data_IF_071880441146
#
_entry.id   IF_071880441146
#
_cell.length_a   1.000
_cell.length_b   1.000
_cell.length_c   1.000
_cell.angle_alpha   90.00
_cell.angle_beta   90.00
_cell.angle_gamma   90.00
#
_symmetry.space_group_name_H-M   'P 1'
#
loop_
_entity.id
_entity.type
_entity.pdbx_description
1 polymer ?
#
# COMPACT_ATOMS: atom_id res chain seq x y z
N UNK A 1 10.78 -7.57 2.16
CA UNK A 1 11.33 -7.09 0.50
C UNK A 1 10.36 -8.16 0.05
N UNK A 2 10.66 -8.99 -0.51
CA UNK A 2 10.07 -10.04 -1.35
C UNK A 2 8.22 -10.18 -1.40
N UNK A 3 7.63 -9.98 -0.48
CA UNK A 3 6.38 -9.83 0.15
C UNK A 3 5.57 -8.53 -0.40
N UNK A 4 6.05 -7.77 -0.24
CA UNK A 4 5.80 -6.30 -0.96
C UNK A 4 5.95 -5.99 -2.20
N UNK A 5 7.37 -6.93 -2.75
CA UNK A 5 7.20 -6.75 -3.92
C UNK A 5 6.27 -7.48 -5.07
N UNK A 6 6.18 -9.05 -4.45
CA UNK A 6 5.19 -10.12 -4.37
C UNK A 6 3.49 -9.45 -5.05
N UNK A 7 2.86 -8.21 -4.21
CA UNK A 7 1.64 -7.84 -3.99
C UNK A 7 1.54 -6.63 -5.06
N UNK A 8 2.88 -6.15 -5.17
CA UNK A 8 3.03 -4.89 -6.38
C UNK A 8 2.60 -5.41 -7.60
N UNK A 9 3.61 -6.51 -7.92
CA UNK A 9 3.56 -7.33 -9.16
C UNK A 9 2.60 -7.75 -9.54
N UNK A 10 1.86 -8.24 -8.65
CA UNK A 10 0.33 -9.06 -8.84
C UNK A 10 -0.78 -7.52 -9.02
N UNK A 11 -0.44 -6.27 -8.07
CA UNK A 11 -1.46 -4.97 -8.55
C UNK A 11 -0.65 -4.88 -10.13
N UNK A 12 0.24 -4.43 -10.22
CA UNK A 12 0.53 -4.27 -11.89
C UNK A 12 -0.10 -5.15 -13.18
N UNK A 13 -0.04 -7.02 -12.47
CA UNK A 13 -0.07 -7.43 -13.71
C UNK A 13 -1.68 -7.33 -13.81
N UNK A 14 -2.68 -7.35 -12.37
CA UNK A 14 -4.01 -7.02 -12.65
C UNK A 14 -4.49 -5.86 -13.26
N UNK A 15 -3.93 -5.17 -13.16
CA UNK A 15 -4.24 -3.35 -14.08
C UNK A 15 -3.81 -3.90 -15.40
N UNK A 16 -3.07 -4.78 -15.97
CA UNK A 16 -2.19 -4.98 -17.24
C UNK A 16 -2.99 -5.73 -17.96
N UNK A 17 -3.85 -6.74 -17.72
CA UNK A 17 -4.73 -7.58 -17.73
C UNK A 17 -6.30 -7.50 -17.99
N UNK A 18 -6.79 -6.08 -17.15
CA UNK A 18 -7.82 -5.66 -17.36
C UNK A 18 -8.31 -4.86 -19.21
N UNK A 19 -9.69 -5.41 -19.28
CA UNK A 19 -10.08 -4.92 -20.29
C UNK A 19 -10.14 -3.11 -20.10
N UNK A 20 -10.82 -2.66 -19.22
CA UNK A 20 -11.18 -1.39 -18.39
C UNK A 20 -10.74 -1.09 -17.27
N UNK A 21 -9.55 -0.47 -16.82
CA UNK A 21 -9.28 -0.05 -15.26
C UNK A 21 -10.31 0.02 -14.04
N UNK A 22 -11.28 -0.02 -14.37
CA UNK A 22 -12.95 0.02 -14.01
C UNK A 22 -12.89 -1.25 -12.88
N UNK A 23 -12.89 -2.44 -14.40
CA UNK A 23 -13.41 -3.61 -13.94
C UNK A 23 -12.50 -4.63 -12.83
N UNK A 24 -11.02 -4.04 -12.95
CA UNK A 24 -10.36 -4.28 -11.49
C UNK A 24 -9.98 -3.37 -10.70
N UNK A 25 -10.67 -1.92 -10.37
CA UNK A 25 -10.00 -1.16 -9.34
C UNK A 25 -9.98 -1.25 -7.84
N UNK A 26 -10.79 -2.19 -7.22
CA UNK A 26 -10.98 -2.62 -5.89
C UNK A 26 -10.17 -4.02 -5.48
N UNK A 27 -9.72 -4.76 -7.26
CA UNK A 27 -8.66 -5.81 -6.47
C UNK A 27 -7.20 -4.91 -7.03
N UNK A 28 -7.36 -4.23 -7.80
CA UNK A 28 -6.08 -3.23 -7.73
C UNK A 28 -5.34 -2.42 -6.32
N UNK A 29 -6.42 -1.69 -6.29
CA UNK A 29 -6.52 -0.94 -4.83
C UNK A 29 -5.80 -1.77 -3.46
N UNK A 30 -6.93 -3.08 -3.24
CA UNK A 30 -6.75 -4.15 -2.74
C UNK A 30 -4.95 -3.92 -2.23
N UNK A 31 -4.66 -4.55 -3.37
CA UNK A 31 -3.12 -5.48 -3.78
C UNK A 31 -2.31 -4.13 -3.32
N UNK A 32 -2.72 -2.69 -3.88
CA UNK A 32 -1.44 -1.64 -3.60
C UNK A 32 -1.36 -1.74 -1.84
N UNK A 33 -2.59 -1.31 -1.10
CA UNK A 33 -3.24 -1.62 0.08
C UNK A 33 -2.02 -2.66 0.50
N UNK A 34 -1.79 -3.75 0.38
CA UNK A 34 -0.96 -4.88 1.21
C UNK A 34 0.67 -4.77 0.38
N UNK A 35 0.98 -4.18 -0.38
CA UNK A 35 1.96 -4.14 -1.26
C UNK A 35 2.58 -3.06 0.17
N UNK A 36 1.85 -1.62 0.17
CA UNK A 36 1.90 -0.22 0.97
C UNK A 36 2.42 -1.11 2.02
N UNK A 37 1.85 -1.35 3.07
CA UNK A 37 1.76 -2.19 4.46
C UNK A 37 3.14 -3.00 4.50
N UNK A 38 3.22 -4.14 3.36
CA UNK A 38 4.66 -4.75 3.86
C UNK A 38 5.96 -4.00 3.30
N UNK A 39 5.58 -3.03 2.59
CA UNK A 39 6.95 -2.10 2.03
C UNK A 39 7.27 -1.36 3.68
N UNK A 40 5.88 -0.44 3.88
CA UNK A 40 6.38 0.11 5.42
C UNK A 40 7.00 -0.66 6.57
N UNK A 41 6.79 -2.17 6.86
CA UNK A 41 6.91 -3.22 7.85
C UNK A 41 8.95 -3.04 7.29
N UNK A 42 9.14 -3.12 5.87
CA UNK A 42 10.61 -3.13 6.02
C UNK A 42 11.31 -1.98 6.26
N UNK A 43 10.71 -0.55 5.94
CA UNK A 43 11.56 0.52 6.43
C UNK A 43 11.30 0.58 7.62
N UNK A 44 10.57 0.11 8.51
CA UNK A 44 10.60 0.37 9.87
C UNK A 44 11.40 -0.76 10.50
N UNK A 45 11.28 -1.91 10.09
CA UNK A 45 12.17 -2.77 10.44
C UNK A 45 13.85 -2.37 10.06
N UNK A 46 14.03 -2.00 9.19
CA UNK A 46 15.19 -1.33 9.08
C UNK A 46 16.07 -0.19 9.62
N UNK A 47 15.17 0.64 9.91
CA UNK A 47 15.56 1.91 10.78
C UNK A 47 15.37 2.32 12.21
N UNK A 48 14.33 1.27 12.53
CA UNK A 48 13.72 1.44 14.06
C UNK A 48 14.08 -0.11 14.66
N UNK A 49 14.40 -1.61 14.43
CA UNK A 49 14.60 -2.26 14.85
C UNK A 49 13.54 -3.04 14.38
N UNK A 50 12.02 -2.54 14.45
CA UNK A 50 10.87 -3.17 14.60
C UNK A 50 9.60 -2.97 13.92
N UNK A 51 8.87 -3.70 13.47
CA UNK A 51 7.57 -3.12 12.49
C UNK A 51 5.55 -3.38 13.16
N UNK A 52 5.09 -2.77 12.89
CA UNK A 52 4.06 -3.02 13.82
C UNK A 52 3.34 -4.46 13.51
N UNK A 53 3.11 -5.45 14.88
CA UNK A 53 2.51 -6.82 14.51
C UNK A 53 1.18 -6.79 15.20
N UNK A 54 0.19 -6.42 13.75
CA UNK A 54 -0.77 -6.36 14.17
C UNK A 54 -1.94 -6.00 13.26
N UNK A 55 -3.38 -5.69 13.26
CA UNK A 55 -4.00 -4.84 12.81
C UNK A 55 -4.24 -3.75 12.83
N UNK A 56 -3.62 -3.46 14.07
CA UNK A 56 -3.98 -1.73 14.25
C UNK A 56 -3.28 -1.12 13.34
N UNK A 57 -3.88 -0.28 12.16
CA UNK A 57 -3.58 0.51 11.56
C UNK A 57 -2.73 1.89 11.40
N UNK A 58 -3.18 2.16 13.11
CA UNK A 58 -2.61 3.46 13.52
C UNK A 58 -1.31 3.51 14.30
N UNK A 59 -1.52 2.73 14.60
CA UNK A 59 -0.06 1.89 15.66
C UNK A 59 0.91 1.38 13.94
N UNK A 60 0.69 1.21 13.17
CA UNK A 60 1.96 0.89 11.80
C UNK A 60 1.96 2.20 11.20
N UNK A 61 1.22 2.97 11.23
CA UNK A 61 1.35 4.88 10.88
C UNK A 61 2.12 5.30 11.72
N UNK A 62 1.88 5.16 12.75
CA UNK A 62 2.52 5.94 13.97
C UNK A 62 4.28 5.84 13.91
N UNK A 63 3.97 4.49 13.44
CA UNK A 63 5.56 4.06 13.38
C UNK A 63 6.35 4.34 12.57
N UNK A 64 5.82 4.38 11.25
CA UNK A 64 6.31 4.61 10.00
C UNK A 64 6.74 6.24 10.36
N UNK A 65 5.42 7.00 10.62
CA UNK A 65 5.54 8.45 11.26
C UNK A 65 6.88 8.55 11.95
N UNK A 66 7.43 7.82 12.77
CA UNK A 66 8.77 8.29 13.41
C UNK A 66 10.31 7.87 12.57
N UNK A 67 9.52 7.26 11.33
CA UNK A 67 10.87 7.31 10.25
C UNK A 67 10.70 8.24 9.54
N UNK A 68 9.76 8.57 9.06
CA UNK A 68 9.61 9.47 7.92
C UNK A 68 7.96 10.36 7.58
N UNK A 69 7.12 11.42 7.78
CA UNK A 69 6.02 11.62 7.77
C UNK A 69 5.21 11.43 6.53
N UNK A 70 5.87 11.82 5.56
CA UNK A 70 5.16 11.66 4.17
C UNK A 70 5.11 10.03 3.93
N UNK A 71 5.98 9.64 4.30
CA UNK A 71 5.86 7.73 3.86
C UNK A 71 4.51 7.47 4.84
N UNK A 72 3.99 8.11 6.00
CA UNK A 72 3.21 7.63 6.70
C UNK A 72 2.07 8.34 6.31
N UNK A 73 2.23 9.07 5.30
CA UNK A 73 0.80 9.47 4.79
C UNK A 73 0.10 8.86 3.60
N UNK A 74 1.43 8.31 3.10
CA UNK A 74 0.96 7.29 1.92
C UNK A 74 0.25 6.24 2.81
N UNK A 75 1.15 5.90 3.42
CA UNK A 75 0.82 4.61 4.46
C UNK A 75 -1.10 4.51 4.75
N UNK A 76 -1.14 5.79 5.33
CA UNK A 76 -2.19 6.14 5.90
C UNK A 76 -3.55 6.30 4.71
N UNK A 77 -3.23 6.89 3.22
CA UNK A 77 -4.21 7.15 2.21
C UNK A 77 -4.54 5.71 1.63
N UNK A 78 -3.23 4.40 1.71
CA UNK A 78 -3.67 3.43 1.47
C UNK A 78 -4.75 2.55 2.59
N UNK A 79 -4.30 2.96 3.79
CA UNK A 79 -5.30 2.02 4.81
C UNK A 79 -6.42 2.69 5.04
N UNK A 80 -7.17 3.91 4.38
CA UNK A 80 -8.36 4.94 4.62
C UNK A 80 -8.72 3.53 3.38
N UNK A 81 -8.27 3.64 2.02
CA UNK A 81 -9.07 3.09 1.08
C UNK A 81 -8.86 1.13 1.17
N UNK A 82 -8.41 0.69 1.90
CA UNK A 82 -8.83 -0.35 2.16
C UNK A 82 -10.51 -1.16 2.32
N UNK A 83 -10.96 0.13 3.27
CA UNK A 83 -12.51 -0.31 3.57
C UNK A 83 -13.57 -0.27 2.42
N UNK A 84 -13.17 0.99 1.71
CA UNK A 84 -13.71 0.88 0.35
C UNK A 84 -13.72 -0.01 -0.49
N UNK A 85 -12.15 -0.30 -1.00
CA UNK A 85 -12.07 -1.61 -2.25
C UNK A 85 -12.96 -2.90 -1.66
N UNK A 86 -12.25 -3.51 0.04
CA UNK A 86 -12.84 -5.01 0.29
C UNK A 86 -14.49 -4.59 0.89
N UNK A 87 -15.17 -3.67 1.02
CA UNK A 87 -16.65 -3.42 0.95
C UNK A 87 -17.41 -2.57 0.82
N UNK A 88 -17.60 -1.64 -0.05
CA UNK A 88 -18.07 -0.91 -0.83
C UNK A 88 -18.86 -1.83 -1.73
N UNK A 89 -20.06 -1.23 -2.05
CA UNK A 89 -20.99 -1.31 -3.25
C UNK A 89 -20.17 -0.40 -4.35
N UNK A 90 -19.74 0.55 -3.69
CA UNK A 90 -19.53 1.41 -4.90
C UNK A 90 -17.94 1.54 -5.20
N UNK A 91 -17.59 1.16 -6.58
CA UNK A 91 -16.33 0.62 -7.67
C UNK A 91 -15.27 1.80 -6.47
N UNK A 92 -13.92 1.63 -6.74
CA UNK A 92 -13.19 2.70 -6.48
C UNK A 92 -13.15 3.00 -7.81
N UNK A 93 -12.88 4.16 -7.59
CA UNK A 93 -12.72 5.61 -8.94
C UNK A 93 -11.58 5.73 -9.33
N UNK A 94 -11.33 6.06 -10.70
CA UNK A 94 -9.98 5.99 -11.69
C UNK A 94 -9.08 6.83 -10.87
N UNK A 95 -9.16 7.80 -10.06
CA UNK A 95 -8.83 8.80 -9.45
C UNK A 95 -8.09 8.11 -8.40
N UNK A 96 -9.17 7.64 -7.38
CA UNK A 96 -8.40 6.59 -6.06
C UNK A 96 -7.32 5.36 -6.41
N UNK A 97 -7.62 4.60 -7.41
CA UNK A 97 -6.65 3.66 -8.19
C UNK A 97 -5.58 4.45 -8.17
N UNK A 98 -5.31 5.35 -9.16
CA UNK A 98 -4.02 6.06 -9.53
C UNK A 98 -3.65 6.35 -8.09
N UNK A 99 -4.24 7.08 -6.94
CA UNK A 99 -3.81 7.35 -5.98
C UNK A 99 -2.89 6.30 -5.03
N UNK A 100 -3.75 5.29 -4.56
CA UNK A 100 -3.07 4.09 -4.20
C UNK A 100 -1.79 3.60 -5.28
N UNK A 101 -1.77 3.10 -6.14
CA UNK A 101 -0.58 2.95 -7.10
C UNK A 101 0.71 4.15 -6.85
N UNK A 102 0.12 5.53 -6.68
CA UNK A 102 1.84 6.26 -6.46
C UNK A 102 2.15 5.96 -4.86
N UNK A 103 0.91 5.79 -3.63
CA UNK A 103 1.05 5.72 -2.52
C UNK A 103 1.89 4.40 -2.43
N UNK A 104 2.08 3.17 -3.27
CA UNK A 104 2.32 2.03 -2.99
C UNK A 104 3.56 2.56 -3.73
N UNK A 105 3.95 2.71 -4.95
CA UNK A 105 5.47 3.36 -5.20
C UNK A 105 6.10 3.94 -4.51
N UNK A 106 6.04 4.97 -3.90
CA UNK A 106 6.50 5.96 -3.27
C UNK A 106 6.91 4.90 -1.94
N UNK A 107 6.31 3.98 -1.12
CA UNK A 107 6.59 3.44 -0.34
C UNK A 107 7.39 2.24 -0.72
N UNK A 108 7.27 1.49 -1.84
CA UNK A 108 8.19 0.64 -2.39
C UNK A 108 9.68 1.19 -2.55
N UNK A 109 9.75 1.84 -3.32
CA UNK A 109 10.98 2.58 -3.27
C UNK A 109 11.59 2.82 -2.09
N UNK A 110 10.82 3.52 -1.00
CA UNK A 110 11.58 3.65 0.26
C UNK A 110 12.42 2.63 1.04
N UNK A 111 11.50 0.89 0.60
CA UNK A 111 11.83 -0.08 1.08
C UNK A 111 13.13 -0.67 0.46
N UNK A 112 13.21 -0.05 -0.69
CA UNK A 112 14.36 -0.72 -1.89
C UNK A 112 15.27 0.14 -1.07
N UNK A 113 15.17 1.04 -0.96
CA UNK A 113 16.37 2.27 -0.52
C UNK A 113 16.81 1.68 1.05
N UNK A 114 16.07 1.19 1.55
CA UNK A 114 16.17 1.09 3.13
C UNK A 114 16.79 -0.43 3.26
N UNK A 115 16.98 -1.28 2.16
CA UNK A 115 17.78 -2.73 2.46
C UNK A 115 19.52 -2.53 1.96
#
# INVERSE_FOLDING_TARGET
MVKAEQFADAAVAVDMLADEASDVADAYVTLCVHAGIAAADVVCAARLGEYSRGENHDEAVALLSAVDKNLAGHLRALLTMRTLAGYSHSPVSADRARRAGRAMAALLEAARAAR
#
